data_IF_825667865929
#
_entry.id   IF_825667865929
#
_cell.length_a   1.000
_cell.length_b   1.000
_cell.length_c   1.000
_cell.angle_alpha   90.00
_cell.angle_beta   90.00
_cell.angle_gamma   90.00
#
_symmetry.space_group_name_H-M   'P 1'
#
loop_
_entity.id
_entity.type
_entity.pdbx_description
1 polymer ?
#
# COMPACT_ATOMS: atom_id res chain seq x y z
N UNK A 1 23.73 -9.90 23.93
CA UNK A 1 22.75 -11.26 23.84
C UNK A 1 21.12 -10.84 24.46
N UNK A 2 19.72 -10.29 23.79
CA UNK A 2 18.97 -9.97 24.08
C UNK A 2 18.02 -11.58 23.92
N UNK A 3 17.77 -12.18 24.78
CA UNK A 3 16.93 -13.15 25.14
C UNK A 3 15.48 -12.84 24.18
N UNK A 4 15.47 -13.84 23.47
CA UNK A 4 14.34 -13.67 21.75
C UNK A 4 12.92 -13.29 22.59
N UNK A 5 12.20 -12.23 22.38
CA UNK A 5 10.81 -12.32 23.15
C UNK A 5 10.06 -13.44 22.61
N UNK A 6 9.27 -14.29 23.25
CA UNK A 6 8.66 -15.03 23.40
C UNK A 6 7.27 -14.36 22.55
N UNK A 7 6.78 -14.75 21.48
CA UNK A 7 5.87 -13.54 20.73
C UNK A 7 4.87 -14.88 21.17
N UNK A 8 3.37 -14.14 21.94
CA UNK A 8 2.10 -14.63 22.39
C UNK A 8 1.84 -15.42 21.74
N UNK A 9 1.00 -16.84 21.26
CA UNK A 9 0.74 -17.61 20.38
C UNK A 9 -1.03 -17.27 20.27
N UNK A 10 -1.43 -17.01 21.89
CA UNK A 10 -2.66 -16.88 21.96
C UNK A 10 -3.35 -15.77 21.73
N UNK A 11 -2.92 -14.74 21.11
CA UNK A 11 -3.53 -13.63 20.63
C UNK A 11 -5.01 -13.32 19.65
N UNK A 12 -5.69 -13.14 19.72
CA UNK A 12 -6.70 -12.74 18.59
C UNK A 12 -6.74 -11.59 18.03
N UNK A 13 -6.04 -11.66 16.81
CA UNK A 13 -5.46 -10.92 15.82
C UNK A 13 -7.07 -10.38 14.97
N UNK A 14 -8.37 -11.00 14.85
CA UNK A 14 -9.36 -10.50 14.12
C UNK A 14 -10.52 -10.16 14.97
N UNK A 15 -11.17 -9.02 14.43
CA UNK A 15 -12.14 -8.75 15.66
C UNK A 15 -13.36 -9.64 16.01
N UNK A 16 -14.43 -8.85 16.43
CA UNK A 16 -15.27 -9.93 16.70
C UNK A 16 -16.53 -9.69 15.58
N UNK A 17 -17.30 -10.95 15.37
CA UNK A 17 -17.93 -11.15 13.80
C UNK A 17 -18.93 -10.04 13.89
N UNK A 18 -19.10 -9.67 14.70
CA UNK A 18 -20.11 -7.90 14.64
C UNK A 18 -19.52 -6.43 14.86
N UNK A 19 -18.23 -6.65 14.37
CA UNK A 19 -17.40 -6.30 13.91
C UNK A 19 -18.00 -4.83 13.23
N UNK A 20 -17.88 -3.40 13.10
CA UNK A 20 -17.83 -2.36 11.51
C UNK A 20 -17.13 -2.40 10.41
N UNK A 21 -15.78 -3.34 10.17
CA UNK A 21 -15.58 -3.80 9.59
C UNK A 21 -16.31 -4.49 8.51
N UNK A 22 -16.71 -5.65 8.98
CA UNK A 22 -18.06 -6.71 8.48
C UNK A 22 -19.22 -6.36 7.72
N UNK A 23 -19.25 -5.23 8.21
CA UNK A 23 -21.05 -4.35 7.64
C UNK A 23 -20.12 -3.70 6.47
N UNK A 24 -18.74 -3.74 5.87
CA UNK A 24 -18.35 -2.92 4.62
C UNK A 24 -18.47 -3.81 3.62
N UNK A 25 -18.83 -3.70 2.53
CA UNK A 25 -19.18 -4.69 1.05
C UNK A 25 -17.74 -5.13 1.19
N UNK A 26 -18.26 -6.74 1.11
CA UNK A 26 -16.86 -7.74 0.85
C UNK A 26 -16.55 -7.46 -0.77
N UNK A 27 -15.88 -7.07 -1.78
CA UNK A 27 -15.87 -7.45 -3.32
C UNK A 27 -14.48 -8.11 -3.61
N UNK A 28 -14.80 -8.08 -4.73
CA UNK A 28 -13.74 -8.87 -5.91
C UNK A 28 -13.57 -8.57 -6.99
N UNK A 29 -12.47 -7.78 -7.50
CA UNK A 29 -12.47 -8.06 -8.73
C UNK A 29 -11.91 -9.64 -9.62
N UNK A 30 -12.83 -9.86 -10.88
CA UNK A 30 -12.80 -11.09 -11.87
C UNK A 30 -11.15 -10.88 -11.67
N UNK A 31 -10.28 -10.55 -12.05
CA UNK A 31 -9.28 -10.44 -12.39
C UNK A 31 -7.74 -10.87 -11.56
N UNK A 32 -8.47 -11.55 -10.57
CA UNK A 32 -7.79 -12.25 -9.85
C UNK A 32 -6.46 -13.27 -10.02
N UNK A 33 -6.56 -14.13 -10.86
CA UNK A 33 -6.10 -15.13 -11.51
C UNK A 33 -4.53 -14.28 -12.43
N UNK A 34 -5.10 -13.43 -13.07
CA UNK A 34 -4.18 -12.83 -14.04
C UNK A 34 -3.38 -12.11 -13.44
N UNK A 35 -3.80 -11.21 -12.06
CA UNK A 35 -2.83 -10.26 -11.20
C UNK A 35 -1.63 -11.01 -10.95
N UNK A 36 -2.28 -11.97 -10.21
CA UNK A 36 -1.27 -13.34 -9.59
C UNK A 36 -0.17 -13.76 -10.33
N UNK A 37 -0.69 -13.88 -11.44
CA UNK A 37 0.04 -14.40 -12.88
C UNK A 37 1.25 -12.93 -12.90
N UNK A 38 0.92 -11.62 -13.51
CA UNK A 38 1.30 -10.36 -13.24
C UNK A 38 2.36 -10.23 -12.33
N UNK A 39 1.99 -10.27 -11.48
CA UNK A 39 2.76 -10.06 -10.28
C UNK A 39 4.41 -10.84 -10.22
N UNK A 40 4.08 -12.00 -10.85
CA UNK A 40 5.31 -13.16 -10.97
C UNK A 40 5.95 -12.74 -11.97
N UNK A 41 5.32 -12.41 -13.49
CA UNK A 41 5.92 -11.91 -14.08
C UNK A 41 7.10 -10.95 -14.32
N UNK A 42 6.60 -9.59 -13.26
CA UNK A 42 7.10 -8.64 -12.77
C UNK A 42 8.38 -8.66 -12.10
N UNK A 43 8.61 -9.74 -10.98
CA UNK A 43 9.32 -10.28 -10.24
C UNK A 43 10.26 -11.05 -10.98
N UNK A 44 9.82 -11.87 -11.46
CA UNK A 44 11.01 -12.55 -12.91
C UNK A 44 11.47 -11.58 -13.58
N UNK A 45 10.77 -10.90 -14.56
CA UNK A 45 11.65 -10.18 -15.34
C UNK A 45 12.38 -8.79 -14.98
N UNK A 46 12.14 -8.42 -13.69
CA UNK A 46 13.02 -7.27 -13.36
C UNK A 46 14.50 -8.23 -12.19
N UNK A 47 13.88 -9.11 -12.10
CA UNK A 47 14.75 -9.95 -11.16
C UNK A 47 14.87 -9.31 -9.64
N UNK A 48 13.60 -9.40 -9.41
CA UNK A 48 12.99 -8.60 -7.96
C UNK A 48 13.16 -10.28 -6.78
N UNK A 49 13.20 -11.35 -7.29
CA UNK A 49 13.49 -12.25 -6.15
C UNK A 49 14.49 -14.03 -6.68
N UNK A 50 15.19 -13.59 -5.85
CA UNK A 50 16.49 -14.65 -6.50
C UNK A 50 15.61 -16.39 -5.99
N UNK A 51 15.54 -16.94 -6.97
CA UNK A 51 15.34 -18.00 -7.05
C UNK A 51 14.01 -18.71 -6.50
N UNK A 52 14.29 -20.44 -6.64
CA UNK A 52 12.41 -21.22 -6.32
C UNK A 52 12.05 -20.66 -5.15
N UNK A 53 12.36 -20.58 -4.37
CA UNK A 53 12.17 -20.40 -2.75
C UNK A 53 11.89 -18.94 -2.48
N UNK A 54 12.05 -18.03 -2.55
CA UNK A 54 11.83 -16.65 -2.35
C UNK A 54 10.76 -16.14 -3.52
N UNK A 55 10.73 -16.37 -4.89
CA UNK A 55 9.83 -16.43 -5.77
C UNK A 55 8.49 -17.49 -5.33
N UNK A 56 8.74 -18.50 -4.54
CA UNK A 56 7.58 -19.23 -4.06
C UNK A 56 6.96 -18.42 -3.01
N UNK A 57 7.63 -17.72 -2.06
CA UNK A 57 7.44 -17.09 -0.91
C UNK A 57 6.45 -15.38 -1.17
N UNK A 58 6.72 -14.76 -2.56
CA UNK A 58 5.92 -14.07 -2.90
C UNK A 58 4.72 -14.45 -3.37
N UNK A 59 4.96 -15.61 -4.32
CA UNK A 59 3.71 -16.53 -4.69
C UNK A 59 2.94 -16.62 -3.34
N UNK A 60 3.23 -17.01 -2.33
CA UNK A 60 2.32 -17.28 -1.51
C UNK A 60 1.76 -16.08 -0.25
N UNK A 61 2.31 -14.97 -0.85
CA UNK A 61 2.00 -13.56 -0.25
C UNK A 61 0.14 -13.33 -0.80
N UNK A 62 -0.09 -13.75 -2.03
CA UNK A 62 -1.22 -13.76 -2.64
C UNK A 62 -1.74 -12.31 -2.75
N UNK A 63 -0.35 -11.46 -3.18
CA UNK A 63 -0.75 -10.28 -3.47
C UNK A 63 -1.91 -9.77 -4.47
N UNK A 64 -1.66 -10.55 -5.44
CA UNK A 64 -3.23 -10.70 -6.86
C UNK A 64 -4.10 -10.26 -5.74
N UNK A 65 -4.63 -11.65 -5.18
CA UNK A 65 -6.07 -11.29 -3.88
C UNK A 65 -5.99 -9.86 -3.20
N UNK A 66 -5.00 -9.36 -2.79
CA UNK A 66 -4.65 -8.31 -2.04
C UNK A 66 -5.78 -6.91 -2.94
N UNK A 67 -5.32 -7.27 -4.45
CA UNK A 67 -5.32 -6.41 -5.40
C UNK A 67 -6.47 -6.13 -6.14
N UNK A 68 -7.04 -7.70 -6.01
CA UNK A 68 -8.27 -7.97 -6.66
C UNK A 68 -9.58 -7.52 -5.45
N UNK A 69 -9.29 -7.50 -4.45
CA UNK A 69 -10.34 -6.75 -3.24
C UNK A 69 -10.15 -5.32 -3.34
N UNK A 70 -8.94 -4.71 -3.05
CA UNK A 70 -9.12 -3.71 -2.81
C UNK A 70 -9.73 -2.61 -3.98
N UNK A 71 -9.72 -3.27 -5.85
CA UNK A 71 -9.56 -2.22 -6.20
C UNK A 71 -11.08 -3.45 -7.41
N UNK A 72 -12.07 -3.26 -6.86
CA UNK A 72 -12.86 -4.01 -7.38
C UNK A 72 -13.78 -3.91 -8.93
N UNK A 73 -13.16 -2.36 -9.13
CA UNK A 73 -13.85 -1.73 -10.12
C UNK A 73 -12.20 -1.25 -11.43
N UNK A 74 -11.64 -2.15 -11.49
CA UNK A 74 -10.37 -2.21 -11.66
C UNK A 74 -10.28 -2.86 -13.46
N UNK A 75 -10.02 -2.22 -14.75
CA UNK A 75 -9.94 -3.08 -15.82
C UNK A 75 -8.99 -3.37 -16.07
N UNK A 76 -9.30 -4.05 -17.28
CA UNK A 76 -8.18 -5.36 -18.02
C UNK A 76 -7.24 -4.62 -18.38
N UNK A 77 -7.17 -3.39 -19.22
CA UNK A 77 -6.20 -2.37 -19.76
C UNK A 77 -4.85 -2.16 -18.69
N UNK A 78 -5.50 -1.93 -17.61
CA UNK A 78 -4.94 -1.46 -16.05
C UNK A 78 -4.20 -2.51 -15.18
N UNK A 79 -4.23 -3.57 -15.64
CA UNK A 79 -3.59 -4.74 -14.30
C UNK A 79 -2.04 -4.71 -14.81
N UNK A 80 -1.70 -4.74 -15.13
CA UNK A 80 0.04 -5.03 -15.52
C UNK A 80 0.58 -3.67 -14.69
N UNK A 81 0.45 -2.45 -15.29
CA UNK A 81 0.99 -1.04 -14.37
C UNK A 81 0.67 -1.34 -12.94
N UNK A 82 -0.78 -2.01 -12.59
CA UNK A 82 -0.94 -2.03 -10.97
C UNK A 82 -0.49 -3.21 -9.97
N UNK A 83 0.18 -4.16 -10.79
CA UNK A 83 0.31 -5.01 -10.32
C UNK A 83 2.21 -5.03 -10.43
N UNK A 84 2.73 -4.17 -11.51
CA UNK A 84 3.99 -3.59 -11.21
C UNK A 84 4.26 -2.61 -9.92
N UNK A 85 3.31 -2.10 -9.41
CA UNK A 85 3.68 -1.16 -8.58
C UNK A 85 3.68 -1.78 -7.02
N UNK A 86 2.75 -3.13 -7.12
CA UNK A 86 2.31 -3.66 -5.89
C UNK A 86 3.79 -4.43 -5.67
N UNK A 87 4.06 -5.09 -6.67
CA UNK A 87 5.42 -5.82 -6.70
C UNK A 87 6.75 -5.06 -6.29
N UNK A 88 6.77 -3.69 -6.89
CA UNK A 88 7.69 -2.82 -6.42
C UNK A 88 7.22 -2.52 -4.85
N UNK A 89 6.23 -1.96 -4.52
CA UNK A 89 5.90 -1.75 -3.21
C UNK A 89 6.09 -2.74 -1.93
N UNK A 90 5.56 -3.66 -2.57
CA UNK A 90 6.58 -4.76 -1.46
C UNK A 90 7.59 -5.22 -1.62
N UNK A 91 8.03 -5.17 -2.37
CA UNK A 91 9.72 -5.33 -2.30
C UNK A 91 10.49 -4.14 -1.78
N UNK A 92 9.90 -3.33 -1.94
CA UNK A 92 10.85 -2.00 -1.18
C UNK A 92 10.40 -2.44 0.09
N UNK A 93 9.47 -2.24 0.86
CA UNK A 93 9.32 -2.49 2.12
C UNK A 93 10.19 -3.67 2.88
N UNK A 94 10.06 -4.98 2.12
CA UNK A 94 11.09 -5.74 2.74
C UNK A 94 12.59 -5.47 2.40
N UNK A 95 12.48 -4.69 1.64
CA UNK A 95 13.99 -4.30 1.87
C UNK A 95 14.41 -3.36 3.05
N UNK A 96 13.75 -2.29 3.26
CA UNK A 96 13.96 -0.99 3.99
C UNK A 96 13.72 -1.98 5.60
N UNK A 97 12.88 -2.72 5.27
CA UNK A 97 12.95 -3.67 7.16
C UNK A 97 14.26 -4.30 7.32
N UNK A 98 15.54 -4.42 6.40
CA UNK A 98 16.75 -4.52 7.12
C UNK A 98 17.68 -3.31 7.28
N UNK A 99 16.99 -2.48 6.55
CA UNK A 99 18.10 -1.28 6.56
C UNK A 99 18.08 -0.50 8.23
N UNK A 100 19.49 -0.61 8.57
CA UNK A 100 20.72 0.23 9.79
C UNK A 100 20.08 2.01 9.05
N UNK A 101 20.20 2.71 10.26
CA UNK A 101 19.90 4.19 10.25
C UNK A 101 21.22 4.48 10.09
N UNK A 102 22.54 3.73 10.42
CA UNK A 102 23.76 4.44 9.72
C UNK A 102 23.66 4.92 8.26
N UNK A 103 23.04 4.16 7.56
CA UNK A 103 23.13 4.54 6.14
C UNK A 103 22.02 5.58 5.56
N UNK A 104 21.70 6.50 6.97
CA UNK A 104 20.70 7.73 6.65
C UNK A 104 20.89 8.36 5.57
N UNK A 105 22.16 8.82 4.90
CA UNK A 105 22.68 9.30 4.35
C UNK A 105 22.44 9.15 2.84
N UNK A 106 22.96 7.61 2.59
CA UNK A 106 22.72 6.52 1.32
C UNK A 106 20.83 6.81 1.39
N UNK A 107 20.11 6.73 2.28
CA UNK A 107 18.65 6.12 2.26
C UNK A 107 18.18 7.73 0.85
N UNK A 108 18.87 9.07 2.13
CA UNK A 108 18.16 10.03 1.64
C UNK A 108 18.52 10.21 -0.11
N UNK A 109 19.79 9.41 -0.37
CA UNK A 109 20.06 9.92 -2.21
C UNK A 109 19.45 8.99 -3.04
N UNK A 110 18.64 7.65 -1.97
CA UNK A 110 18.05 6.54 -2.65
C UNK A 110 16.73 7.37 -3.08
N UNK A 111 16.09 8.18 -2.14
CA UNK A 111 14.81 7.69 -2.01
C UNK A 111 14.90 9.29 -3.26
N UNK A 112 15.71 9.97 -3.29
CA UNK A 112 15.68 11.30 -4.35
C UNK A 112 15.91 10.95 -5.81
N UNK A 113 16.63 9.87 -5.93
CA UNK A 113 16.67 9.73 -7.49
C UNK A 113 15.45 8.62 -7.54
N UNK A 114 14.61 8.23 -6.56
CA UNK A 114 13.31 7.53 -7.02
C UNK A 114 12.25 8.14 -7.36
N UNK A 115 12.08 9.14 -6.62
CA UNK A 115 11.35 10.89 -6.47
C UNK A 115 11.89 11.28 -8.48
N UNK A 116 13.46 11.26 -9.01
CA UNK A 116 13.40 12.10 -10.22
C UNK A 116 12.92 11.03 -10.68
N UNK A 117 12.71 9.64 -10.67
CA UNK A 117 12.42 8.39 -11.88
C UNK A 117 10.58 9.31 -12.14
N UNK A 118 9.88 10.20 -10.87
CA UNK A 118 8.45 10.09 -11.00
C UNK A 118 8.29 11.63 -11.95
N UNK A 119 8.91 11.84 -12.79
CA UNK A 119 9.43 13.12 -13.41
C UNK A 119 7.39 13.29 -14.67
N UNK A 120 6.87 14.90 -13.97
CA UNK A 120 5.68 14.92 -15.29
C UNK A 120 6.07 14.65 -16.32
N UNK A 121 4.68 13.86 -17.00
CA UNK A 121 4.43 13.22 -18.16
C UNK A 121 3.47 14.14 -18.66
N UNK A 122 3.52 14.75 -20.19
CA UNK A 122 2.15 14.91 -20.84
C UNK A 122 1.27 14.21 -20.57
N UNK A 123 0.03 14.72 -20.49
CA UNK A 123 -1.77 13.62 -20.67
C UNK A 123 -1.53 13.14 -21.82
N UNK A 124 -1.54 12.08 -22.44
CA UNK A 124 -1.40 11.28 -23.62
C UNK A 124 -2.52 11.85 -24.12
N UNK A 125 -2.91 11.82 -25.19
CA UNK A 125 -4.19 11.94 -26.08
C UNK A 125 -4.95 10.82 -25.53
N UNK A 126 -6.45 11.32 -25.42
CA UNK A 126 -7.75 10.53 -25.11
C UNK A 126 -7.73 9.13 -25.74
N UNK A 127 -7.70 8.15 -25.44
CA UNK A 127 -7.99 7.16 -26.19
C UNK A 127 -9.41 7.48 -27.13
N UNK A 128 -9.16 7.03 -28.34
CA UNK A 128 -10.39 6.88 -29.02
C UNK A 128 -10.87 5.70 -28.83
N UNK A 129 -12.16 5.52 -28.92
CA UNK A 129 -12.92 4.58 -28.54
C UNK A 129 -12.85 3.35 -29.18
N UNK A 130 -12.01 2.68 -29.74
CA UNK A 130 -11.92 2.00 -30.61
C UNK A 130 -10.41 1.61 -31.00
N UNK A 131 -9.43 1.55 -30.69
CA UNK A 131 -8.22 1.56 -30.40
C UNK A 131 -8.41 0.23 -29.68
N UNK A 132 -7.45 -1.07 -30.55
CA UNK A 132 -7.05 -2.44 -30.06
C UNK A 132 -5.76 -2.18 -29.07
N UNK A 133 -5.88 -2.91 -28.02
CA UNK A 133 -5.23 -3.16 -27.17
C UNK A 133 -3.79 -2.99 -27.68
N UNK A 134 -2.79 -2.57 -26.96
CA UNK A 134 -1.51 -2.73 -27.41
C UNK A 134 -0.74 -3.69 -27.20
N UNK A 135 -0.38 -5.01 -27.37
CA UNK A 135 -0.56 -5.74 -26.97
C UNK A 135 1.34 -5.95 -27.30
N UNK A 136 2.07 -4.85 -26.36
CA UNK A 136 3.37 -5.30 -26.48
C UNK A 136 3.86 -5.68 -25.06
N UNK A 137 3.73 -6.84 -24.41
CA UNK A 137 4.62 -7.14 -23.26
C UNK A 137 5.88 -6.68 -23.94
N UNK A 138 6.49 -6.03 -23.37
CA UNK A 138 8.09 -5.60 -23.27
C UNK A 138 8.95 -7.14 -23.35
N UNK A 139 9.35 -7.72 -24.65
CA UNK A 139 10.50 -8.38 -24.81
C UNK A 139 11.30 -8.64 -23.66
N UNK A 140 12.40 -10.25 -23.44
CA UNK A 140 13.07 -9.95 -22.33
C UNK A 140 14.48 -9.39 -22.51
N UNK A 141 14.40 -9.01 -23.56
CA UNK A 141 15.66 -8.17 -24.48
C UNK A 141 15.61 -6.44 -23.97
N UNK A 142 14.68 -6.09 -23.48
CA UNK A 142 14.38 -5.06 -23.43
C UNK A 142 14.90 -4.55 -21.50
N UNK A 143 15.42 -5.38 -21.35
CA UNK A 143 15.70 -5.10 -19.80
C UNK A 143 16.98 -3.86 -19.33
N UNK A 144 16.79 -2.95 -18.72
CA UNK A 144 17.89 -2.09 -18.47
C UNK A 144 19.33 -2.63 -18.22
N UNK A 145 20.43 -2.64 -19.19
CA UNK A 145 21.56 -2.64 -18.53
C UNK A 145 21.86 -2.25 -16.69
N UNK A 146 22.43 -3.28 -16.30
CA UNK A 146 23.12 -2.91 -15.02
C UNK A 146 23.93 -1.58 -15.08
N UNK A 147 22.87 0.08 -14.46
CA UNK A 147 23.79 0.49 -14.16
C UNK A 147 23.71 1.26 -12.61
N UNK A 148 24.41 2.48 -12.34
CA UNK A 148 24.50 2.93 -11.20
C UNK A 148 23.20 3.44 -10.38
N UNK A 149 22.07 3.03 -10.83
CA UNK A 149 20.84 3.15 -10.54
C UNK A 149 21.11 2.34 -9.21
N UNK A 150 20.12 3.30 -8.04
CA UNK A 150 19.76 2.68 -6.69
C UNK A 150 18.63 1.08 -7.09
N UNK A 151 18.72 0.77 -6.52
CA UNK A 151 17.98 -0.91 -6.15
C UNK A 151 16.30 -0.53 -6.55
N UNK A 152 16.00 -0.94 -7.45
CA UNK A 152 13.92 -0.36 -7.69
C UNK A 152 13.71 0.95 -8.47
N UNK A 153 14.92 1.71 -8.93
CA UNK A 153 14.59 3.38 -9.04
C UNK A 153 14.29 2.96 -10.49
N UNK A 154 14.63 1.89 -11.51
CA UNK A 154 14.53 1.50 -12.77
C UNK A 154 12.99 1.03 -12.92
N UNK A 155 12.86 0.41 -12.39
CA UNK A 155 11.59 -0.42 -12.36
C UNK A 155 10.42 0.72 -11.43
N UNK A 156 10.69 1.22 -10.79
CA UNK A 156 9.60 2.38 -10.52
C UNK A 156 9.27 3.48 -11.45
N UNK A 157 10.26 3.75 -12.26
CA UNK A 157 10.24 4.38 -13.61
C UNK A 157 9.38 3.80 -14.91
N UNK A 158 9.71 2.85 -14.76
CA UNK A 158 8.70 1.73 -15.68
C UNK A 158 7.29 1.91 -15.85
N UNK A 159 7.46 1.56 -13.88
CA UNK A 159 5.63 1.18 -13.61
C UNK A 159 5.15 2.71 -14.01
N UNK A 160 5.81 3.91 -13.22
CA UNK A 160 5.36 5.04 -13.55
C UNK A 160 5.25 5.49 -15.09
N UNK A 161 6.10 4.98 -16.11
CA UNK A 161 5.86 5.53 -16.49
C UNK A 161 4.80 5.03 -18.11
N UNK A 162 3.75 4.04 -17.51
CA UNK A 162 2.66 3.17 -17.84
C UNK A 162 1.58 3.65 -16.63
N UNK A 163 1.57 4.09 -15.59
CA UNK A 163 0.82 4.79 -14.76
C UNK A 163 0.21 6.14 -14.95
N UNK A 164 1.40 6.86 -15.20
CA UNK A 164 1.29 8.20 -15.52
C UNK A 164 0.50 8.77 -17.12
N UNK A 165 0.61 7.83 -17.94
CA UNK A 165 0.23 7.89 -19.47
C UNK A 165 -1.14 8.44 -19.79
N UNK A 166 -2.05 8.03 -19.03
CA UNK A 166 -3.41 8.51 -19.26
C UNK A 166 -4.33 8.88 -17.93
N UNK A 167 -3.21 10.08 -16.96
CA UNK A 167 -3.42 10.80 -15.68
C UNK A 167 -3.40 12.31 -16.51
N UNK A 168 -4.29 13.06 -15.87
CA UNK A 168 -3.92 14.14 -15.56
C UNK A 168 -2.81 14.46 -14.77
N UNK A 169 -2.39 16.04 -15.18
CA UNK A 169 -1.02 16.39 -14.24
C UNK A 169 -1.47 16.37 -13.18
N UNK A 170 -2.64 16.79 -12.59
CA UNK A 170 -3.14 17.21 -11.16
C UNK A 170 -2.92 15.56 -10.26
N UNK A 171 -3.39 14.71 -11.23
CA UNK A 171 -3.31 13.34 -10.75
C UNK A 171 -1.66 12.98 -10.13
N UNK A 172 -1.00 13.19 -11.48
CA UNK A 172 0.49 12.95 -11.25
C UNK A 172 1.01 13.75 -10.34
N UNK A 173 0.85 15.07 -9.75
CA UNK A 173 1.77 15.54 -9.01
C UNK A 173 1.03 14.78 -7.52
N UNK A 174 -0.14 14.85 -7.23
CA UNK A 174 -0.65 14.27 -5.82
C UNK A 174 0.32 13.06 -6.15
N UNK A 175 -0.40 12.26 -7.02
CA UNK A 175 0.80 10.86 -6.69
C UNK A 175 2.18 10.81 -6.50
N UNK A 176 2.94 11.62 -7.26
CA UNK A 176 4.31 11.57 -6.63
C UNK A 176 4.33 12.90 -5.25
N UNK A 177 3.56 13.48 -5.01
CA UNK A 177 3.51 14.29 -3.46
C UNK A 177 3.26 12.72 -2.08
N UNK A 178 2.52 11.80 -2.77
CA UNK A 178 2.21 10.95 -1.45
C UNK A 178 3.30 10.01 -1.89
N UNK A 179 3.86 9.78 -3.35
CA UNK A 179 5.24 8.67 -3.21
C UNK A 179 6.37 9.43 -2.46
N UNK A 180 6.44 11.03 -2.75
CA UNK A 180 7.81 11.42 -1.34
C UNK A 180 7.73 10.85 0.47
N UNK A 181 6.27 11.41 0.73
CA UNK A 181 6.12 10.99 1.84
C UNK A 181 6.34 9.40 2.44
N UNK A 182 5.83 8.45 1.28
CA UNK A 182 6.22 7.01 1.24
C UNK A 182 7.21 6.39 1.40
N UNK A 183 8.27 6.85 0.92
CA UNK A 183 9.67 6.89 0.69
C UNK A 183 10.19 7.57 1.63
N UNK A 184 9.84 8.87 2.37
CA UNK A 184 10.83 9.81 3.17
C UNK A 184 10.20 8.79 4.45
N UNK A 185 8.91 8.09 4.95
CA UNK A 185 8.56 7.53 6.09
C UNK A 185 9.73 6.89 6.26
N UNK A 186 9.96 5.83 5.56
CA UNK A 186 11.35 4.50 5.58
C UNK A 186 12.30 4.90 6.64
N UNK A 187 13.02 6.22 6.49
CA UNK A 187 13.81 7.15 7.42
C UNK A 187 13.95 6.78 8.66
N UNK A 188 12.34 7.55 8.88
CA UNK A 188 12.05 7.77 10.55
C UNK A 188 11.63 6.38 10.83
N UNK A 189 11.03 5.63 10.30
CA UNK A 189 10.83 3.77 10.60
C UNK A 189 12.54 3.40 11.04
N UNK A 190 13.25 3.05 10.32
CA UNK A 190 14.69 2.91 10.46
C UNK A 190 15.46 3.42 11.74
N UNK A 191 15.42 5.18 12.45
CA UNK A 191 15.36 5.59 13.56
C UNK A 191 14.99 4.85 14.47
N UNK A 192 13.57 4.76 14.48
CA UNK A 192 12.54 4.16 15.87
C UNK A 192 13.24 2.94 15.49
N UNK A 193 13.86 1.66 14.79
CA UNK A 193 14.21 0.54 15.41
C UNK A 193 15.17 0.67 15.77
N UNK A 194 16.47 1.33 14.77
CA UNK A 194 17.66 1.68 16.18
C UNK A 194 17.46 2.00 17.40
N UNK A 195 17.00 3.06 17.68
CA UNK A 195 16.48 3.24 18.94
C UNK A 195 15.68 2.71 19.73
N UNK A 196 15.18 1.70 18.95
CA UNK A 196 14.40 1.06 19.94
C UNK A 196 13.04 1.86 20.02
N UNK A 197 12.76 3.02 19.59
CA UNK A 197 11.70 3.84 20.03
C UNK A 197 10.32 3.67 19.63
N UNK A 198 9.55 3.21 20.58
CA UNK A 198 7.93 3.12 19.98
C UNK A 198 7.51 4.48 20.01
N UNK A 199 6.96 4.58 18.77
CA UNK A 199 6.38 6.40 18.84
C UNK A 199 5.08 6.54 19.70
N UNK A 200 4.81 7.80 20.39
CA UNK A 200 3.55 8.21 20.48
C UNK A 200 3.02 8.32 19.89
N UNK A 201 1.39 7.91 20.57
CA UNK A 201 0.29 7.73 19.49
C UNK A 201 -0.43 9.21 18.88
N UNK A 202 -0.09 10.45 19.32
CA UNK A 202 0.07 11.89 18.54
C UNK A 202 0.43 11.91 17.36
N UNK A 203 1.74 11.25 17.57
CA UNK A 203 2.44 11.18 15.60
C UNK A 203 2.49 9.69 15.29
N UNK A 204 1.99 9.13 15.69
CA UNK A 204 1.72 7.57 15.07
C UNK A 204 0.87 7.52 13.57
N UNK A 205 -0.16 7.97 14.17
CA UNK A 205 -0.61 7.46 13.10
C UNK A 205 -0.61 8.47 11.53
N UNK A 206 0.18 9.76 11.71
CA UNK A 206 0.78 10.82 10.69
C UNK A 206 1.91 9.79 9.62
N UNK A 207 2.73 9.15 10.98
CA UNK A 207 3.75 8.51 10.43
C UNK A 207 3.38 7.18 9.34
N UNK A 208 2.09 6.60 10.08
CA UNK A 208 1.87 5.13 9.53
C UNK A 208 1.34 5.57 8.36
N UNK A 209 0.36 6.20 8.31
CA UNK A 209 -0.38 7.00 7.04
C UNK A 209 0.97 6.93 5.87
N UNK A 210 2.13 7.30 5.71
CA UNK A 210 2.49 8.02 5.19
C UNK A 210 3.76 6.28 4.98
N UNK A 211 3.99 5.56 5.68
CA UNK A 211 5.00 4.65 5.98
C UNK A 211 4.24 3.63 5.17
N UNK A 212 3.13 3.20 5.77
CA UNK A 212 1.84 2.38 5.16
C UNK A 212 1.92 2.08 3.38
N UNK A 213 2.21 3.00 3.05
CA UNK A 213 2.23 3.40 1.33
C UNK A 213 0.48 2.94 1.06
N UNK A 214 -0.01 3.72 1.83
CA UNK A 214 -2.08 3.33 1.60
C UNK A 214 -2.45 4.58 0.93
N UNK A 215 -1.20 5.70 1.38
CA UNK A 215 -2.39 7.16 0.37
C UNK A 215 -2.09 7.32 -1.29
N UNK A 216 -0.53 6.67 -1.68
CA UNK A 216 -0.73 6.63 -3.04
C UNK A 216 -1.61 4.97 -3.43
N UNK A 217 -1.51 4.10 -2.66
CA UNK A 217 -2.33 3.14 -2.97
C UNK A 217 -4.16 4.15 -3.10
N UNK A 218 -4.40 4.51 -2.72
CA UNK A 218 -5.72 5.35 -2.53
C UNK A 218 -5.70 5.92 -4.08
N UNK A 219 -4.95 7.13 -4.15
CA UNK A 219 -4.73 7.44 -5.45
C UNK A 219 -4.77 6.78 -6.97
N UNK A 220 -4.14 5.55 -6.52
CA UNK A 220 -3.98 4.16 -7.47
C UNK A 220 -6.04 3.73 -7.96
N UNK A 221 -7.16 3.80 -7.09
CA UNK A 221 -8.10 3.74 -7.72
C UNK A 221 -8.97 4.74 -8.63
N UNK A 222 -8.53 5.69 -8.14
CA UNK A 222 -9.00 6.81 -10.07
C UNK A 222 -8.47 6.10 -11.26
N UNK A 223 -6.81 5.34 -11.16
CA UNK A 223 -6.41 4.72 -11.99
C UNK A 223 -6.96 3.35 -12.67
N UNK A 224 -7.02 2.52 -11.79
CA UNK A 224 -7.64 1.37 -11.58
C UNK A 224 -9.35 1.49 -12.54
N UNK A 225 -10.04 2.32 -11.89
CA UNK A 225 -10.96 2.78 -12.54
C UNK A 225 -11.39 3.56 -13.78
N UNK A 226 -10.12 3.76 -14.25
CA UNK A 226 -10.43 4.94 -15.08
C UNK A 226 -10.84 5.90 -15.66
N UNK A 227 -10.78 6.81 -14.32
CA UNK A 227 -11.55 7.78 -13.89
C UNK A 227 -11.25 8.91 -13.04
N UNK A 228 -11.21 10.06 -13.45
CA UNK A 228 -10.79 11.09 -11.65
C UNK A 228 -11.41 11.66 -11.22
N UNK A 229 -11.30 12.07 -9.80
CA UNK A 229 -12.15 12.99 -9.28
C UNK A 229 -12.63 14.59 -9.33
N UNK A 230 -13.34 15.15 -9.58
CA UNK A 230 -12.78 16.72 -9.96
C UNK A 230 -11.94 17.22 -9.13
N UNK A 231 -11.21 17.51 -9.12
CA UNK A 231 -10.28 18.46 -8.21
C UNK A 231 -10.56 19.38 -7.20
N UNK A 232 -11.41 19.89 -7.32
CA UNK A 232 -12.05 20.89 -6.39
C UNK A 232 -13.17 19.47 -4.95
N UNK A 233 -13.04 18.93 -5.60
CA UNK A 233 -14.32 17.75 -4.94
C UNK A 233 -12.89 16.73 -3.72
N UNK A 234 -11.94 16.48 -4.79
CA UNK A 234 -10.94 15.88 -3.87
C UNK A 234 -10.24 16.48 -2.38
N UNK A 235 -10.01 17.85 -2.68
CA UNK A 235 -9.85 19.18 -2.54
C UNK A 235 -10.95 19.24 -0.97
N UNK A 236 -12.25 19.20 -0.70
CA UNK A 236 -13.28 19.00 -0.46
C UNK A 236 -12.57 18.44 0.83
N UNK A 237 -13.59 19.30 2.53
CA UNK A 237 -12.87 18.61 4.10
C UNK A 237 -13.75 17.14 4.28
N UNK A 238 -14.89 17.01 2.99
CA UNK A 238 -15.14 15.37 3.47
C UNK A 238 -14.65 14.61 2.75
N UNK A 239 -13.54 14.77 1.50
CA UNK A 239 -13.52 13.99 0.64
C UNK A 239 -11.85 13.35 1.68
N UNK A 240 -11.40 14.71 1.79
CA UNK A 240 -9.88 14.19 2.93
C UNK A 240 -9.60 14.04 3.69
N UNK A 241 -11.22 13.73 4.51
CA UNK A 241 -11.58 13.23 5.92
C UNK A 241 -11.78 11.44 5.44
N UNK A 242 -12.17 11.16 4.64
CA UNK A 242 -12.87 10.26 3.69
C UNK A 242 -11.36 9.48 3.51
N UNK A 243 -10.14 10.06 3.02
CA UNK A 243 -9.05 9.72 2.54
C UNK A 243 -7.94 9.19 3.95
N UNK A 244 -8.21 10.68 4.70
CA UNK A 244 -7.47 9.93 6.23
C UNK A 244 -8.25 8.78 7.33
N UNK A 245 -9.53 9.04 6.95
CA UNK A 245 -10.10 7.64 7.88
C UNK A 245 -10.11 6.18 7.39
N UNK A 246 -10.11 6.01 6.03
CA UNK A 246 -9.53 5.19 4.84
C UNK A 246 -8.45 4.62 5.42
N UNK A 247 -7.30 5.34 5.33
CA UNK A 247 -6.10 5.32 5.67
C UNK A 247 -5.74 4.73 7.00
N UNK A 248 -6.00 5.49 7.69
CA UNK A 248 -6.06 5.40 9.22
C UNK A 248 -6.09 3.31 9.21
N UNK A 249 -7.38 3.50 8.93
CA UNK A 249 -8.67 2.17 8.96
C UNK A 249 -7.58 0.93 8.55
N UNK A 250 -7.12 1.06 7.33
CA UNK A 250 -5.98 -0.08 6.62
C UNK A 250 -4.78 -0.31 7.78
N UNK A 251 -3.92 1.26 7.73
CA UNK A 251 -3.22 0.72 8.47
C UNK A 251 -3.04 0.59 10.25
N UNK A 252 -3.96 0.79 11.10
CA UNK A 252 -4.18 0.13 11.94
C UNK A 252 -4.94 -1.65 11.97
N UNK A 253 -5.04 -2.08 10.92
CA UNK A 253 -5.57 -3.35 10.81
C UNK A 253 -4.60 -3.93 10.52
N UNK A 254 -3.97 -3.22 9.79
CA UNK A 254 -2.53 -4.36 9.39
C UNK A 254 -1.15 -4.16 10.37
N UNK A 255 -1.30 -3.37 11.19
CA UNK A 255 -0.36 -3.07 12.39
C UNK A 255 -0.93 -4.43 13.31
N UNK A 256 -2.11 -4.93 13.05
CA UNK A 256 -2.63 -5.85 14.28
C UNK A 256 -2.36 -6.97 13.66
N UNK A 257 -2.94 -7.40 12.26
CA UNK A 257 -2.58 -8.21 11.44
C UNK A 257 -1.09 -9.07 11.50
N UNK A 258 0.07 -7.98 11.47
CA UNK A 258 1.45 -8.14 11.20
C UNK A 258 2.00 -8.05 12.47
N UNK A 259 1.46 -7.90 13.41
CA UNK A 259 2.20 -7.93 15.06
C UNK A 259 2.96 -9.17 15.26
N UNK A 260 3.01 -9.94 14.75
CA UNK A 260 3.70 -11.25 15.17
C UNK A 260 4.83 -11.26 14.55
N UNK A 261 4.97 -11.01 13.12
CA UNK A 261 6.06 -10.91 12.23
C UNK A 261 6.63 -9.77 12.70
N UNK A 262 5.99 -8.56 13.53
CA UNK A 262 7.03 -7.64 13.75
C UNK A 262 7.66 -7.36 15.09
N UNK A 263 7.02 -7.86 16.03
CA UNK A 263 7.80 -8.57 17.17
C UNK A 263 8.86 -10.06 16.70
N UNK A 264 8.83 -10.56 15.92
CA UNK A 264 9.85 -11.46 15.54
C UNK A 264 11.49 -10.72 15.03
N UNK A 265 10.60 -9.74 13.39
CA UNK A 265 11.69 -8.95 13.11
C UNK A 265 12.20 -8.15 14.19
N UNK A 266 12.01 -7.59 15.10
CA UNK A 266 12.14 -6.34 16.46
C UNK A 266 11.77 -5.17 15.66
N UNK A 267 10.51 -4.78 15.06
CA UNK A 267 10.07 -3.86 14.30
C UNK A 267 9.28 -3.03 15.76
N UNK A 268 9.17 -1.72 15.77
CA UNK A 268 8.85 -1.25 16.85
C UNK A 268 7.94 0.08 16.24
N UNK A 269 7.44 0.17 15.17
CA UNK A 269 6.75 1.18 14.19
C UNK A 269 5.29 0.47 14.17
N UNK A 270 4.49 0.10 15.44
CA UNK A 270 3.19 -0.95 15.34
C UNK A 270 2.25 -0.14 15.99
N UNK A 271 1.34 0.25 15.47
CA UNK A 271 0.13 0.86 16.62
C UNK A 271 -0.25 0.12 17.83
N UNK A 272 -0.40 -1.13 17.73
CA UNK A 272 -0.15 -1.82 18.88
C UNK A 272 0.66 -1.77 20.11
N UNK A 273 2.14 -1.76 19.62
CA UNK A 273 2.75 -1.08 20.58
C UNK A 273 2.79 -0.10 21.19
N UNK A 274 2.28 1.26 20.14
CA UNK A 274 2.64 2.18 20.64
C UNK A 274 1.20 2.42 21.59
N UNK A 275 -0.03 1.89 21.21
CA UNK A 275 -1.09 1.66 22.53
C UNK A 275 -0.75 0.98 23.71
N UNK A 276 -0.33 -0.04 23.72
CA UNK A 276 -0.15 -0.75 24.68
C UNK A 276 1.23 -0.15 25.66
N UNK A 277 2.19 0.66 24.96
CA UNK A 277 2.69 1.57 25.87
C UNK A 277 2.29 2.86 26.33
N UNK A 278 1.39 3.43 25.84
CA UNK A 278 0.45 4.71 25.76
C UNK A 278 -0.13 4.79 27.33
N UNK A 279 -0.90 3.46 26.91
CA UNK A 279 -1.68 2.87 28.21
C UNK A 279 -1.39 1.98 29.35
N UNK A 280 -0.17 1.84 28.65
CA UNK A 280 0.29 1.00 30.12
C UNK A 280 -0.23 -0.20 30.14
N UNK A 281 -0.72 -1.11 29.45
CA UNK A 281 -2.04 -2.55 29.06
C UNK A 281 -0.92 -3.41 27.98
N UNK A 282 -1.76 -4.55 28.52
CA UNK A 282 -0.90 -5.69 27.59
C UNK A 282 -1.70 -5.84 26.06
N UNK A 283 -0.96 -6.74 25.56
CA UNK A 283 -0.88 -6.18 24.19
C UNK A 283 -2.38 -6.92 23.74
N UNK A 284 -3.35 -7.70 24.42
CA UNK A 284 -4.67 -8.32 23.87
C UNK A 284 -5.46 -6.73 23.89
N UNK A 285 -5.71 -6.10 25.22
CA UNK A 285 -6.13 -4.79 25.57
C UNK A 285 -5.87 -4.22 24.38
N UNK A 286 -4.41 -3.62 23.82
CA UNK A 286 -4.34 -3.24 22.99
C UNK A 286 -4.63 -3.23 21.63
N UNK A 287 -4.91 -4.42 21.49
CA UNK A 287 -5.26 -4.85 19.99
C UNK A 287 -6.63 -4.55 20.11
N UNK A 288 -7.63 -4.80 21.25
CA UNK A 288 -8.85 -4.70 21.26
C UNK A 288 -9.26 -2.93 21.39
N UNK A 289 -8.22 -2.06 21.82
CA UNK A 289 -8.32 -0.73 22.20
C UNK A 289 -8.23 -0.31 20.39
N UNK A 290 -7.26 -0.92 19.29
CA UNK A 290 -7.28 -0.68 18.07
C UNK A 290 -8.32 -0.80 17.33
N UNK A 291 -9.14 -1.97 17.68
CA UNK A 291 -10.58 -2.34 16.70
C UNK A 291 -11.49 -1.15 17.32
N UNK A 292 -11.36 -0.50 18.69
CA UNK A 292 -12.72 0.10 19.31
C UNK A 292 -12.15 1.63 18.32
N UNK A 293 -10.78 1.85 18.11
CA UNK A 293 -10.69 2.88 17.17
C UNK A 293 -11.06 3.11 15.85
N UNK A 294 -10.55 1.82 15.22
CA UNK A 294 -11.09 1.55 13.65
C UNK A 294 -12.46 1.60 13.71
N UNK A 295 -12.97 0.90 14.39
CA UNK A 295 -14.92 1.14 14.57
C UNK A 295 -15.21 2.51 14.37
N UNK A 296 -14.60 3.52 15.21
CA UNK A 296 -14.61 4.82 15.02
C UNK A 296 -14.19 5.74 14.24
N UNK A 297 -13.31 5.47 13.36
CA UNK A 297 -12.42 5.80 12.64
C UNK A 297 -13.85 5.29 10.86
N UNK A 298 -14.34 4.33 10.95
CA UNK A 298 -15.26 4.10 9.71
C UNK A 298 -16.59 4.75 10.23
N UNK A 299 -17.10 4.89 11.07
CA UNK A 299 -18.37 5.82 11.77
C UNK A 299 -18.08 7.55 11.30
N UNK A 300 -16.83 7.95 11.08
CA UNK A 300 -16.30 9.09 11.00
C UNK A 300 -16.10 9.07 9.51
N UNK A 301 -15.55 8.23 8.80
CA UNK A 301 -16.05 7.71 7.39
C UNK A 301 -17.47 8.04 6.43
N UNK A 302 -18.12 7.00 7.07
CA UNK A 302 -19.13 7.45 6.50
C UNK A 302 -20.44 8.41 6.32
N UNK A 303 -20.32 8.92 8.04
CA UNK A 303 -20.50 10.84 7.95
C UNK A 303 -20.43 11.17 7.15
N UNK A 304 -19.12 11.30 6.69
CA UNK A 304 -18.28 12.32 5.93
C UNK A 304 -19.02 11.97 4.65
N UNK A 305 -19.08 10.79 4.10
CA UNK A 305 -19.72 10.22 2.62
C UNK A 305 -21.16 10.65 2.70
N UNK A 306 -21.96 10.83 3.87
CA UNK A 306 -22.79 11.57 3.74
C UNK A 306 -23.30 13.02 3.21
N UNK A 307 -21.92 13.99 4.27
CA UNK A 307 -21.57 14.91 3.93
C UNK A 307 -21.43 15.30 2.57
N UNK A 308 -20.65 14.17 1.81
CA UNK A 308 -20.30 14.59 0.85
C UNK A 308 -20.94 14.01 -0.77
N UNK A 309 -22.25 13.65 -0.27
CA UNK A 309 -22.94 13.17 -1.02
C UNK A 309 -24.11 14.41 -1.31
N UNK A 310 -24.41 14.86 -0.18
CA UNK A 310 -25.21 16.56 0.21
C UNK A 310 -24.53 17.83 -0.44
N UNK A 311 -23.08 17.29 -0.31
CA UNK A 311 -22.04 18.67 -0.89
C UNK A 311 -22.52 18.62 -2.66
N UNK A 312 -22.42 17.00 -3.18
CA UNK A 312 -22.38 16.54 -4.46
C UNK A 312 -23.79 17.03 -4.83
N UNK A 313 -24.90 17.10 -4.09
CA UNK A 313 -25.89 17.82 -4.71
C UNK A 313 -26.44 18.95 -4.61
N UNK A 314 -25.73 20.05 -3.79
CA UNK A 314 -25.35 21.33 -4.12
C UNK A 314 -25.61 22.04 -4.71
N UNK A 315 -24.28 20.89 -5.77
CA UNK A 315 -23.36 22.06 -6.68
C UNK A 315 -24.00 22.00 -8.03
N UNK A 316 -24.73 23.17 -8.68
CA UNK A 316 -25.49 22.92 -9.85
C UNK A 316 -24.15 22.62 -11.33
N UNK A 317 -24.62 22.05 -11.82
CA UNK A 317 -23.91 21.62 -13.20
C UNK A 317 -23.06 20.65 -13.28
N UNK A 318 -22.73 19.84 -11.81
CA UNK A 318 -21.82 19.31 -11.48
C UNK A 318 -22.57 17.37 -12.41
N UNK A 319 -21.51 17.05 -13.20
CA UNK A 319 -21.93 15.98 -14.04
C UNK A 319 -22.35 14.60 -13.42
N UNK A 320 -23.14 13.73 -14.63
CA UNK A 320 -23.54 12.43 -13.86
C UNK A 320 -22.24 11.95 -14.07
N UNK A 321 -21.15 11.81 -14.72
CA UNK A 321 -19.82 11.37 -14.75
C UNK A 321 -19.03 11.66 -13.49
N UNK A 322 -19.40 12.95 -12.98
CA UNK A 322 -18.23 13.35 -12.16
C UNK A 322 -19.07 12.83 -10.90
N UNK A 323 -20.26 12.78 -10.56
CA UNK A 323 -20.83 11.97 -9.75
C UNK A 323 -20.55 10.48 -9.38
N UNK A 324 -21.00 9.81 -10.69
CA UNK A 324 -20.25 8.06 -10.89
C UNK A 324 -18.91 8.43 -10.32
N UNK A 325 -17.52 9.07 -10.73
CA UNK A 325 -16.26 9.19 -10.12
C UNK A 325 -16.29 9.10 -8.74
N UNK A 326 -16.87 10.35 -8.08
CA UNK A 326 -17.02 10.42 -6.63
C UNK A 326 -17.48 8.88 -5.68
N UNK A 327 -18.46 8.28 -6.41
CA UNK A 327 -19.24 6.96 -5.74
C UNK A 327 -18.03 5.80 -6.16
N UNK A 328 -17.90 6.10 -7.03
CA UNK A 328 -16.59 4.62 -7.46
C UNK A 328 -15.55 4.71 -6.40
N UNK A 329 -14.87 6.05 -6.23
CA UNK A 329 -13.86 6.24 -5.63
C UNK A 329 -14.16 5.84 -4.12
N UNK A 330 -15.33 6.61 -3.62
CA UNK A 330 -15.87 5.99 -1.86
C UNK A 330 -15.85 4.54 -1.97
N UNK A 331 -16.49 4.07 -3.11
CA UNK A 331 -16.45 2.49 -2.80
C UNK A 331 -15.17 2.08 -2.80
N UNK A 332 -14.49 2.11 -3.83
CA UNK A 332 -12.87 1.69 -3.38
C UNK A 332 -11.97 2.05 -2.27
N UNK A 333 -12.54 2.87 -1.62
CA UNK A 333 -11.82 3.25 -0.35
C UNK A 333 -12.90 2.47 0.57
N UNK A 334 -13.85 1.86 0.63
CA UNK A 334 -14.42 0.82 1.28
C UNK A 334 -14.18 -0.58 1.28
N UNK A 335 -13.36 -0.75 -0.24
CA UNK A 335 -13.26 -1.88 -0.83
C UNK A 335 -12.16 -2.10 0.32
N UNK A 336 -11.06 -1.19 -0.08
CA UNK A 336 -9.65 -1.22 0.90
C UNK A 336 -9.64 -1.62 1.91
N UNK A 337 -10.71 -0.74 3.22
CA UNK A 337 -10.91 -1.11 3.99
C UNK A 337 -10.93 -2.79 4.57
N UNK A 338 -11.90 -3.38 3.92
CA UNK A 338 -12.43 -4.68 4.23
C UNK A 338 -11.49 -5.12 3.40
N UNK A 339 -10.85 -5.21 2.33
CA UNK A 339 -10.03 -6.08 1.49
C UNK A 339 -9.00 -6.63 1.77
N UNK A 340 -8.41 -5.50 2.88
CA UNK A 340 -7.17 -5.40 3.53
C UNK A 340 -7.31 -6.38 4.44
N UNK A 341 -8.09 -6.46 5.41
CA UNK A 341 -8.81 -7.22 6.52
C UNK A 341 -9.22 -8.44 6.16
N UNK A 342 -9.71 -8.86 5.21
CA UNK A 342 -10.10 -10.32 4.33
C UNK A 342 -8.71 -10.56 3.90
N UNK A 343 -7.76 -10.36 2.59
CA UNK A 343 -6.57 -10.59 2.78
C UNK A 343 -5.72 -11.50 3.40
N UNK A 344 -5.50 -9.89 4.75
CA UNK A 344 -4.43 -10.27 5.93
C UNK A 344 -4.89 -11.25 6.84
N UNK A 345 -6.03 -11.93 7.33
CA UNK A 345 -6.31 -12.81 7.55
C UNK A 345 -6.06 -14.34 7.04
N UNK A 346 -6.05 -14.53 5.74
CA UNK A 346 -5.38 -15.51 5.02
C UNK A 346 -3.70 -15.66 4.37
N UNK A 347 -3.71 -14.51 4.39
CA UNK A 347 -2.51 -14.24 4.01
C UNK A 347 -1.33 -15.20 4.55
N UNK A 348 -0.60 -15.77 4.03
CA UNK A 348 1.09 -16.90 4.66
C UNK A 348 1.54 -15.75 5.16
N UNK A 349 1.94 -13.92 4.85
CA UNK A 349 2.87 -13.34 5.03
C UNK A 349 2.55 -13.28 6.10
N UNK A 350 1.48 -13.19 7.42
CA UNK A 350 1.06 -13.23 8.72
C UNK A 350 0.94 -14.29 9.46
N UNK A 351 0.77 -15.52 8.64
CA UNK A 351 0.41 -16.22 9.09
C UNK A 351 1.23 -17.70 9.70
N UNK A 352 2.55 -17.51 9.17
CA UNK A 352 4.18 -18.34 9.37
C UNK A 352 5.04 -18.36 10.04
N UNK A 353 4.81 -18.03 11.17
CA UNK A 353 5.98 -18.01 12.28
C UNK A 353 7.37 -17.88 11.72
N UNK A 354 7.93 -19.64 10.98
CA UNK A 354 8.59 -19.98 10.30
C UNK A 354 9.24 -19.15 9.33
N UNK A 355 8.66 -19.01 8.56
CA UNK A 355 8.53 -17.56 7.16
C UNK A 355 9.24 -16.70 8.06
N UNK A 356 8.86 -16.11 9.38
CA UNK A 356 9.61 -14.60 9.59
C UNK A 356 10.59 -14.80 10.02
N UNK A 357 11.61 -16.25 10.17
CA UNK A 357 13.06 -16.05 10.71
C UNK A 357 13.62 -16.05 9.57
N UNK A 358 12.73 -15.67 8.68
CA UNK A 358 13.58 -15.85 6.74
C UNK A 358 13.38 -14.29 6.24
N UNK A 359 12.76 -13.64 6.86
CA UNK A 359 12.64 -12.07 6.66
C UNK A 359 13.44 -11.37 6.78
N UNK A 360 14.73 -11.51 7.22
CA UNK A 360 15.52 -11.05 6.43
C UNK A 360 16.53 -11.71 5.39
N UNK A 361 15.92 -11.42 4.70
CA UNK A 361 15.46 -11.95 2.89
C UNK A 361 17.03 -11.36 2.45
N UNK A 362 18.48 -12.16 2.40
CA UNK A 362 19.13 -11.98 1.24
C UNK A 362 19.49 -12.24 -0.02
N UNK A 363 18.27 -12.95 -0.64
CA UNK A 363 17.93 -13.00 -1.06
C UNK A 363 16.55 -12.56 -2.33
N UNK A 364 16.82 -11.07 -2.20
CA UNK A 364 15.63 -10.17 -2.98
C UNK A 364 16.76 -9.62 -3.37
N UNK A 365 16.54 -9.29 -4.45
CA UNK A 365 16.94 -8.33 -5.71
C UNK A 365 18.90 -9.46 -6.15
N UNK A 366 18.18 -10.61 -5.78
CA UNK A 366 19.52 -11.52 -6.97
C UNK A 366 21.19 -10.89 -6.48
N UNK A 367 21.66 -10.28 -4.95
CA UNK A 367 22.84 -10.34 -5.05
C UNK A 367 23.04 -8.34 -5.42
N UNK A 368 21.97 -7.77 -6.24
CA UNK A 368 22.29 -6.43 -6.28
C UNK A 368 22.33 -5.47 -5.20
N UNK A 369 21.97 -5.88 -4.06
CA UNK A 369 22.31 -4.80 -2.66
C UNK A 369 23.55 -5.30 -1.94
N UNK A 370 24.99 -5.79 -2.61
CA UNK A 370 25.54 -5.93 -2.43
C UNK A 370 26.95 -5.70 -2.86
N UNK A 371 26.66 -4.24 -3.24
CA UNK A 371 27.87 -3.81 -4.49
C UNK A 371 27.46 -2.36 -3.89
#
# INVERSE_FOLDING_TARGET
MTTPRTVPLDLRLLPDPDHALYRLPARMSPHREELERLILEWADRYRLVDGPRARQRLADTHLGELIARCYPHLRAERLAPLAGWFTWAFVIDDLYDGYASAEAAGHTRTTLRMLAALSLRPAGPAPADDAPPAGDAPRADDAPPAGDSPPLADELAEVWRRLADRQSTRWQLRFITHMGQFLDAFRYEAVNREHRHVPALSGYTQLRRASGGITPSLDLLEYAAGLEVPALLHESEQLRTMVNKASDVVVWVNDVLSLRKELVVGEVTNGVLAVSRELGCGLQDAIDHVYRKVARDIDVFLRAEESLDTLCGSWYGLREADRAAVGTFTDGMKAWMRGNLDWGATSRRYVEVDTLRLSRNPDLLGGRARA
#
